data_IF_129442489005
#
_entry.id   IF_129442489005
#
_cell.length_a   1.000
_cell.length_b   1.000
_cell.length_c   1.000
_cell.angle_alpha   90.00
_cell.angle_beta   90.00
_cell.angle_gamma   90.00
#
_symmetry.space_group_name_H-M   'P 1'
#
loop_
_entity.id
_entity.type
_entity.pdbx_description
1 polymer ?
#
# COMPACT_ATOMS: atom_id res chain seq x y z
N UNK A 1 11.40 43.84 -6.37
CA UNK A 1 11.15 42.76 -6.79
C UNK A 1 10.98 41.98 -5.06
N UNK A 2 9.83 41.45 -4.76
CA UNK A 2 9.64 40.80 -3.26
C UNK A 2 9.57 39.19 -3.68
N UNK A 3 10.57 39.05 -2.79
CA UNK A 3 11.31 37.40 -2.54
C UNK A 3 9.95 36.80 -2.76
N UNK A 4 9.77 35.69 -3.45
CA UNK A 4 8.71 34.99 -3.45
C UNK A 4 9.07 34.12 -2.14
N UNK A 5 8.33 34.25 -1.42
CA UNK A 5 7.91 33.16 0.08
C UNK A 5 7.58 31.72 -0.76
N UNK A 6 8.29 31.10 -0.80
CA UNK A 6 8.36 29.41 -0.54
C UNK A 6 7.69 28.52 0.13
N UNK A 7 6.36 29.33 0.08
CA UNK A 7 5.19 28.62 0.41
C UNK A 7 5.95 27.03 0.72
N UNK A 8 6.62 26.16 1.59
CA UNK A 8 6.76 24.92 1.42
C UNK A 8 5.56 24.31 1.47
N UNK A 9 4.58 23.63 0.55
CA UNK A 9 3.56 22.86 0.69
C UNK A 9 3.76 21.98 1.39
N UNK A 10 3.46 21.73 2.73
CA UNK A 10 3.75 20.10 3.44
C UNK A 10 3.08 19.25 2.62
N UNK A 11 4.10 18.15 1.99
CA UNK A 11 3.93 17.53 0.88
C UNK A 11 3.89 16.39 1.96
N UNK A 12 1.96 15.68 1.31
CA UNK A 12 1.61 14.37 1.95
C UNK A 12 2.40 13.39 2.21
N UNK A 13 2.27 12.57 3.65
CA UNK A 13 3.32 11.24 3.80
C UNK A 13 3.70 10.34 2.81
N UNK A 14 2.24 9.99 1.54
CA UNK A 14 1.81 9.03 0.78
C UNK A 14 2.87 9.88 -0.39
N UNK A 15 2.40 11.36 -0.58
CA UNK A 15 3.42 11.37 -1.88
C UNK A 15 4.67 11.14 -1.76
N UNK A 16 5.27 11.84 -0.70
CA UNK A 16 6.76 10.87 -0.38
C UNK A 16 6.90 9.79 -0.22
N UNK A 17 6.56 8.75 -0.17
CA UNK A 17 6.30 7.54 0.30
C UNK A 17 6.69 6.99 -1.76
N UNK A 18 6.00 7.89 -2.16
CA UNK A 18 6.16 7.57 -3.86
C UNK A 18 6.99 8.07 -4.25
N UNK A 19 7.42 8.97 -4.49
CA UNK A 19 8.87 9.90 -4.52
C UNK A 19 9.91 8.83 -3.96
N UNK A 20 10.26 8.75 -2.96
CA UNK A 20 10.98 7.91 -2.44
C UNK A 20 11.42 6.32 -3.22
N UNK A 21 9.96 5.34 -3.66
CA UNK A 21 10.18 4.65 -4.05
C UNK A 21 10.63 4.85 -5.74
N UNK A 22 10.06 6.17 -6.56
CA UNK A 22 9.99 6.50 -7.42
C UNK A 22 12.35 6.92 -8.03
N UNK A 23 12.50 7.25 -6.85
CA UNK A 23 13.49 7.47 -6.75
C UNK A 23 14.91 6.13 -6.23
N UNK A 24 14.43 5.39 -5.55
CA UNK A 24 14.77 4.09 -5.86
C UNK A 24 14.56 2.99 -7.08
N UNK A 25 13.69 3.20 -7.58
CA UNK A 25 13.79 2.73 -8.84
C UNK A 25 13.33 0.89 -8.52
N UNK A 26 13.28 0.50 -7.00
CA UNK A 26 13.25 -0.76 -6.72
C UNK A 26 12.28 -1.30 -5.65
N UNK A 27 11.85 -2.16 -5.00
CA UNK A 27 11.58 -2.39 -4.08
C UNK A 27 11.67 -2.14 -2.90
N UNK A 28 11.32 -1.21 -1.52
CA UNK A 28 11.85 -1.00 -0.80
C UNK A 28 10.77 -2.29 1.11
N UNK A 29 11.78 -1.86 1.66
CA UNK A 29 11.23 -2.69 3.06
C UNK A 29 10.46 -1.39 3.74
N UNK A 30 9.42 -1.91 4.03
CA UNK A 30 8.26 -0.93 4.35
C UNK A 30 9.09 0.05 5.45
N UNK A 31 9.47 -0.44 6.73
CA UNK A 31 10.26 0.16 7.95
C UNK A 31 11.39 1.13 7.47
N UNK A 32 11.82 1.23 6.34
CA UNK A 32 12.69 1.74 5.75
C UNK A 32 11.93 2.96 5.13
N UNK A 33 11.26 2.61 4.18
CA UNK A 33 10.16 3.77 3.44
C UNK A 33 9.56 4.41 4.67
N UNK A 34 9.15 3.90 5.56
CA UNK A 34 8.49 5.33 6.60
C UNK A 34 9.20 5.86 7.58
N UNK A 35 11.16 5.40 7.95
CA UNK A 35 11.30 6.16 8.36
C UNK A 35 11.72 7.38 7.51
N UNK A 36 12.16 6.71 6.00
CA UNK A 36 12.60 7.66 5.11
C UNK A 36 11.90 9.19 5.03
N UNK A 37 10.38 8.89 5.07
CA UNK A 37 9.36 9.38 4.82
C UNK A 37 9.31 10.52 6.07
N UNK A 38 9.41 10.30 7.64
CA UNK A 38 9.62 11.24 8.65
C UNK A 38 10.64 11.58 8.57
N UNK A 39 12.16 11.11 8.25
CA UNK A 39 13.33 11.66 7.89
C UNK A 39 13.03 13.27 6.91
N UNK A 40 12.79 13.04 5.57
CA UNK A 40 12.09 13.79 4.81
C UNK A 40 11.54 14.79 4.92
N UNK A 41 10.03 14.61 5.61
CA UNK A 41 9.26 15.40 6.05
C UNK A 41 9.36 16.60 7.01
N UNK A 42 10.33 15.83 7.94
CA UNK A 42 10.67 16.38 9.56
C UNK A 42 9.32 16.90 10.12
N UNK A 43 8.32 16.05 9.86
CA UNK A 43 7.18 16.13 10.40
C UNK A 43 7.22 16.36 12.71
N UNK A 44 6.83 17.29 12.70
CA UNK A 44 6.32 17.57 14.21
C UNK A 44 5.84 16.59 14.46
N UNK A 45 6.21 14.87 14.52
CA UNK A 45 5.57 14.10 15.22
C UNK A 45 4.85 13.75 16.44
N UNK A 46 3.95 13.76 16.92
CA UNK A 46 3.67 13.50 18.41
C UNK A 46 4.27 12.48 18.88
N UNK A 47 4.46 11.26 18.61
CA UNK A 47 5.11 10.58 18.48
C UNK A 47 5.35 9.22 17.52
N UNK A 48 7.04 8.95 17.79
CA UNK A 48 7.24 7.95 16.61
C UNK A 48 6.33 7.06 16.12
N UNK A 49 5.90 6.83 16.55
CA UNK A 49 4.49 5.38 16.74
C UNK A 49 3.48 5.57 15.95
N UNK A 50 2.92 7.16 16.54
CA UNK A 50 1.73 7.38 15.90
C UNK A 50 2.06 8.50 14.47
N UNK A 51 3.18 8.38 14.22
CA UNK A 51 3.63 8.64 12.42
C UNK A 51 3.88 7.43 12.00
N UNK A 52 4.23 6.12 12.54
CA UNK A 52 4.56 5.13 11.49
C UNK A 52 3.46 4.98 11.21
N UNK A 53 2.38 4.36 12.46
CA UNK A 53 1.28 3.93 12.14
C UNK A 53 0.59 4.56 11.33
N UNK A 54 0.37 6.17 11.01
CA UNK A 54 -0.36 7.04 10.17
C UNK A 54 -0.23 6.62 8.46
N UNK A 55 1.40 6.78 8.36
CA UNK A 55 2.05 6.45 7.15
C UNK A 55 1.71 5.25 6.74
N UNK A 56 1.85 3.68 7.58
CA UNK A 56 1.45 2.50 7.11
C UNK A 56 0.08 2.71 6.70
N UNK A 57 -1.17 3.14 7.46
CA UNK A 57 -2.35 2.93 7.43
C UNK A 57 -2.37 3.87 6.10
N UNK A 58 -2.18 4.84 5.59
CA UNK A 58 -1.98 5.90 4.08
C UNK A 58 -1.59 5.05 3.36
N UNK A 59 -0.59 4.13 3.03
CA UNK A 59 0.49 3.82 1.95
C UNK A 59 -0.72 1.98 2.06
N UNK A 60 -1.37 1.77 3.45
CA UNK A 60 -2.66 0.85 2.87
C UNK A 60 -3.68 0.86 2.11
N UNK A 61 -4.23 2.22 2.24
CA UNK A 61 -5.21 2.48 1.27
C UNK A 61 -4.93 3.33 -0.30
N UNK A 62 -3.73 3.35 -0.18
CA UNK A 62 -3.42 4.03 -1.79
C UNK A 62 -3.07 2.79 -2.87
N UNK A 63 -3.35 3.02 -4.01
CA UNK A 63 -3.83 1.67 -4.75
C UNK A 63 -2.53 2.03 -6.05
N UNK A 64 -1.71 2.60 -5.35
CA UNK A 64 -0.52 3.08 -6.39
C UNK A 64 0.77 2.22 -6.14
N UNK A 65 0.47 1.45 -4.35
CA UNK A 65 1.36 0.70 -3.93
C UNK A 65 0.89 -0.33 -3.92
N UNK A 66 2.15 -1.25 -4.39
CA UNK A 66 2.00 -2.59 -4.22
C UNK A 66 2.85 -3.72 -3.25
N UNK A 67 2.17 -4.42 -2.26
CA UNK A 67 3.01 -5.63 -1.39
C UNK A 67 3.88 -6.35 -2.43
N UNK A 68 4.96 -6.56 -2.61
CA UNK A 68 5.90 -7.32 -3.02
C UNK A 68 6.28 -8.75 -2.94
N UNK A 69 5.76 -8.56 -1.15
CA UNK A 69 5.70 -10.01 -0.46
C UNK A 69 7.26 -9.71 0.89
N UNK A 70 7.27 -10.59 2.10
CA UNK A 70 8.37 -9.90 2.78
C UNK A 70 8.63 -8.55 3.45
N UNK A 71 7.94 -7.78 3.75
CA UNK A 71 7.36 -6.40 3.96
C UNK A 71 8.60 -5.11 3.19
N UNK A 72 8.64 -5.83 1.67
CA UNK A 72 8.89 -5.27 0.62
C UNK A 72 7.94 -4.92 -0.25
N UNK A 73 8.16 -3.27 -0.17
CA UNK A 73 6.93 -2.00 -0.93
C UNK A 73 7.47 -1.69 -2.31
N UNK A 74 6.73 -1.57 -3.43
CA UNK A 74 6.91 -1.29 -4.81
C UNK A 74 6.11 -0.48 -5.29
N UNK A 75 5.90 0.35 -6.92
CA UNK A 75 4.91 0.79 -7.36
C UNK A 75 4.28 -0.33 -8.31
N UNK A 76 3.22 0.40 -8.54
CA UNK A 76 1.91 -0.93 -9.43
C UNK A 76 2.58 -0.26 -10.87
N UNK A 77 3.04 0.92 -11.40
CA UNK A 77 3.45 1.43 -12.10
C UNK A 77 4.45 0.70 -12.76
N UNK A 78 5.43 -0.22 -12.07
CA UNK A 78 6.42 -0.84 -12.75
C UNK A 78 5.97 -2.56 -12.90
N UNK A 79 4.57 -3.17 -12.18
CA UNK A 79 4.05 -3.86 -12.93
C UNK A 79 3.76 -3.98 -14.37
N UNK A 80 3.75 -4.99 -14.85
CA UNK A 80 3.23 -5.76 -16.91
C UNK A 80 1.95 -4.90 -16.42
N UNK A 81 1.27 -4.18 -17.14
CA UNK A 81 -0.14 -4.20 -17.09
C UNK A 81 -1.10 -5.74 -17.65
N UNK A 82 -1.94 -5.85 -16.29
CA UNK A 82 -2.60 -7.26 -16.20
C UNK A 82 -3.10 -7.15 -17.92
N UNK A 83 -2.58 -8.14 -18.51
CA UNK A 83 -3.52 -8.58 -19.23
C UNK A 83 -4.75 -9.26 -19.31
N UNK A 84 -5.73 -8.23 -19.11
CA UNK A 84 -7.33 -8.95 -19.28
C UNK A 84 -7.14 -10.62 -20.21
N UNK A 85 -6.72 -11.50 -19.56
CA UNK A 85 -7.35 -13.10 -20.56
C UNK A 85 -8.60 -12.70 -20.13
N UNK A 86 -9.70 -12.21 -21.20
CA UNK A 86 -10.56 -12.67 -21.22
C UNK A 86 -11.01 -13.93 -21.09
N UNK A 87 -11.51 -14.20 -19.90
CA UNK A 87 -11.75 -15.76 -19.43
C UNK A 87 -13.19 -15.93 -20.60
N UNK A 88 -13.03 -16.57 -21.38
CA UNK A 88 -14.43 -17.43 -22.08
C UNK A 88 -14.38 -18.26 -20.77
N UNK A 89 -15.49 -18.04 -20.55
CA UNK A 89 -16.08 -19.27 -19.60
C UNK A 89 -16.24 -20.20 -20.46
N UNK A 90 -15.33 -21.36 -20.19
CA UNK A 90 -15.48 -22.73 -20.62
C UNK A 90 -15.23 -22.72 -19.17
N UNK A 91 -16.82 -23.43 -19.05
CA UNK A 91 -16.59 -24.57 -17.40
C UNK A 91 -15.60 -25.67 -17.82
N UNK A 92 -14.45 -25.48 -16.87
CA UNK A 92 -13.30 -26.07 -16.79
C UNK A 92 -12.90 -26.46 -15.55
N UNK A 93 -13.32 -27.23 -14.98
CA UNK A 93 -12.95 -27.57 -13.51
C UNK A 93 -11.72 -27.96 -13.18
N UNK A 94 -10.54 -27.20 -12.62
CA UNK A 94 -9.67 -27.96 -11.77
C UNK A 94 -8.89 -26.44 -10.95
N UNK A 95 -8.84 -26.69 -9.53
CA UNK A 95 -7.22 -26.20 -8.31
C UNK A 95 -8.37 -25.26 -7.75
N UNK A 96 -7.97 -25.82 -6.45
CA UNK A 96 -7.80 -24.80 -5.23
C UNK A 96 -8.11 -23.62 -4.81
N UNK A 97 -9.32 -23.48 -4.46
CA UNK A 97 -9.80 -22.41 -3.40
C UNK A 97 -10.35 -22.87 -2.59
N UNK A 98 -10.80 -23.58 -1.66
CA UNK A 98 -11.73 -23.87 -0.61
C UNK A 98 -11.82 -24.27 0.99
N UNK A 99 -10.96 -23.77 1.51
CA UNK A 99 -11.37 -24.13 3.12
C UNK A 99 -12.10 -22.75 3.75
N UNK A 100 -11.26 -21.34 3.37
CA UNK A 100 -12.08 -20.52 4.28
C UNK A 100 -13.38 -19.87 3.90
N UNK A 101 -13.77 -20.29 2.47
CA UNK A 101 -15.72 -20.20 2.44
C UNK A 101 -16.25 -20.58 2.95
N UNK A 102 -16.06 -22.17 3.67
CA UNK A 102 -17.20 -22.70 4.08
C UNK A 102 -17.16 -22.59 5.30
N UNK A 103 -15.86 -21.89 6.03
CA UNK A 103 -16.28 -21.59 7.90
C UNK A 103 -16.80 -20.31 7.99
N UNK A 104 -16.99 -19.64 6.93
CA UNK A 104 -18.12 -18.69 7.18
C UNK A 104 -19.30 -19.10 7.15
N UNK A 105 -20.07 -19.79 5.81
CA UNK A 105 -21.76 -20.34 6.19
C UNK A 105 -21.25 -20.85 7.56
N UNK A 106 -20.92 -21.91 7.95
CA UNK A 106 -21.11 -22.67 9.68
C UNK A 106 -21.51 -21.60 10.24
N UNK A 107 -20.66 -20.53 10.44
CA UNK A 107 -20.27 -19.30 11.59
C UNK A 107 -21.84 -18.78 11.71
N UNK A 108 -22.54 -17.85 10.04
CA UNK A 108 -23.55 -17.38 10.11
C UNK A 108 -24.87 -18.42 10.84
N UNK A 109 -24.67 -19.52 10.49
CA UNK A 109 -25.89 -20.65 10.94
C UNK A 109 -26.09 -20.57 12.46
N UNK A 110 -24.74 -20.74 13.43
CA UNK A 110 -24.79 -20.59 14.64
C UNK A 110 -25.72 -19.85 15.64
N UNK A 111 -25.33 -18.44 14.35
CA UNK A 111 -26.12 -17.30 16.05
C UNK A 111 -27.13 -17.04 15.86
N UNK A 112 -28.17 -17.91 14.98
CA UNK A 112 -29.39 -17.75 14.68
C UNK A 112 -30.60 -18.63 15.89
N UNK A 113 -29.81 -19.38 16.64
CA UNK A 113 -30.66 -20.04 17.67
C UNK A 113 -30.44 -19.60 19.31
#
# INVERSE_FOLDING_TARGET
>A
MAKNTDVKIKKNPVDEVYDVLKEKGVGVYYKDLIMKVIDNLNLPVRSMSAAISEIYTQMNMDSRFHYAGDGVWDLVEWMPPEVKRRTRVSSGENGSASKASRRKETLFESIQE
#
